data_IF_180473507131
#
_entry.id   IF_180473507131
#
_cell.length_a   1.000
_cell.length_b   1.000
_cell.length_c   1.000
_cell.angle_alpha   90.00
_cell.angle_beta   90.00
_cell.angle_gamma   90.00
#
_symmetry.space_group_name_H-M   'P 1'
#
loop_
_entity.id
_entity.type
_entity.pdbx_description
1 polymer ?
#
# COMPACT_ATOMS: atom_id res chain seq x y z
N UNK A 1 43.91 -21.35 14.22
CA UNK A 1 42.58 -20.83 13.98
C UNK A 1 41.77 -20.21 15.20
N UNK A 2 41.42 -19.03 15.75
CA UNK A 2 41.24 -17.90 16.47
C UNK A 2 40.26 -18.15 16.90
N UNK A 3 39.59 -18.79 18.21
CA UNK A 3 38.30 -18.94 18.77
C UNK A 3 37.75 -17.26 18.68
N UNK A 4 36.51 -16.85 17.90
CA UNK A 4 35.97 -15.87 17.95
C UNK A 4 35.18 -15.57 19.40
N UNK A 5 35.46 -14.61 20.21
CA UNK A 5 34.66 -14.75 21.76
C UNK A 5 33.25 -15.03 21.77
N UNK A 6 31.93 -15.68 22.67
CA UNK A 6 31.14 -15.83 22.52
C UNK A 6 30.19 -14.65 22.80
N UNK A 7 30.17 -13.88 21.93
CA UNK A 7 29.19 -12.62 22.14
C UNK A 7 27.66 -13.47 22.06
N UNK A 8 27.39 -12.65 22.60
CA UNK A 8 25.86 -13.67 23.30
C UNK A 8 24.42 -13.53 21.75
N UNK A 9 24.73 -12.35 20.73
CA UNK A 9 24.53 -12.60 20.08
C UNK A 9 25.43 -12.86 18.24
N UNK A 10 24.26 -13.81 17.50
CA UNK A 10 25.15 -14.34 16.44
C UNK A 10 25.40 -13.26 15.00
N UNK A 11 26.41 -13.16 14.79
CA UNK A 11 26.48 -11.83 13.40
C UNK A 11 25.61 -12.33 13.02
N UNK A 12 25.67 -13.53 12.16
CA UNK A 12 24.48 -13.75 11.27
C UNK A 12 22.79 -13.69 11.25
N UNK A 13 22.51 -13.41 13.19
CA UNK A 13 21.25 -13.16 13.72
C UNK A 13 20.70 -11.62 13.08
N UNK A 14 22.39 -10.64 13.13
CA UNK A 14 21.74 -9.13 12.91
C UNK A 14 21.40 -9.00 11.66
N UNK A 15 21.80 -10.13 10.93
CA UNK A 15 21.58 -9.61 8.94
C UNK A 15 19.98 -10.24 8.61
N UNK A 16 19.25 -10.66 9.44
CA UNK A 16 18.40 -11.06 9.04
C UNK A 16 16.81 -10.66 9.76
N UNK A 17 16.49 -10.04 8.59
CA UNK A 17 15.00 -9.70 9.34
C UNK A 17 13.91 -10.16 10.30
N UNK A 18 14.04 -11.56 10.52
CA UNK A 18 13.26 -12.62 11.04
C UNK A 18 13.70 -12.67 12.91
N UNK A 19 15.23 -12.00 12.58
CA UNK A 19 15.58 -13.30 14.07
C UNK A 19 16.58 -12.06 14.40
N UNK A 20 16.92 -10.67 13.54
CA UNK A 20 17.89 -9.56 14.26
C UNK A 20 16.82 -8.88 15.60
N UNK A 21 17.35 -8.59 16.63
CA UNK A 21 16.81 -7.77 17.70
C UNK A 21 15.83 -6.73 17.08
N UNK A 22 14.52 -6.44 18.04
CA UNK A 22 13.80 -5.71 17.59
C UNK A 22 14.30 -4.09 17.29
N UNK A 23 14.82 -3.68 18.44
CA UNK A 23 15.98 -2.49 18.67
C UNK A 23 16.90 -2.50 17.98
N UNK A 24 17.38 -3.30 17.34
CA UNK A 24 18.79 -3.32 15.92
C UNK A 24 17.86 -2.91 14.37
N UNK A 25 16.25 -3.01 14.40
CA UNK A 25 16.01 -2.94 12.88
C UNK A 25 15.90 -1.79 12.47
N UNK A 26 15.92 -0.69 13.19
CA UNK A 26 16.17 0.85 12.38
C UNK A 26 17.57 0.99 12.02
N UNK A 27 18.75 -0.08 12.22
CA UNK A 27 20.15 -0.30 11.27
C UNK A 27 20.03 -1.08 10.41
N UNK A 28 18.99 -1.89 10.69
CA UNK A 28 19.04 -2.61 9.19
C UNK A 28 18.64 -2.19 8.37
N UNK A 29 17.20 -1.42 8.61
CA UNK A 29 16.47 -0.57 7.58
C UNK A 29 17.41 -0.14 7.16
N UNK A 30 17.91 0.92 7.78
CA UNK A 30 18.68 1.76 6.69
C UNK A 30 20.13 1.11 5.82
N UNK A 31 20.52 -0.27 6.45
CA UNK A 31 21.49 -0.68 5.85
C UNK A 31 21.06 -1.77 4.75
N UNK A 32 19.59 -1.79 4.30
CA UNK A 32 18.81 -2.19 3.17
C UNK A 32 18.69 -0.96 2.69
N UNK A 33 18.64 -0.11 2.88
CA UNK A 33 18.22 1.27 1.75
C UNK A 33 16.60 1.56 1.69
N UNK A 34 16.17 0.81 3.15
CA UNK A 34 14.45 1.18 3.31
C UNK A 34 14.21 2.65 3.13
N UNK A 35 13.38 2.60 2.48
CA UNK A 35 13.22 4.41 1.75
C UNK A 35 12.08 4.98 2.64
N UNK A 36 11.15 4.34 3.60
CA UNK A 36 10.09 4.42 4.20
C UNK A 36 10.26 4.06 5.87
N UNK A 37 10.21 4.76 7.30
CA UNK A 37 10.52 3.61 8.01
C UNK A 37 9.72 4.50 9.32
N UNK A 38 9.23 4.09 9.96
CA UNK A 38 8.06 4.49 11.06
C UNK A 38 8.48 3.97 12.44
N UNK A 39 9.16 4.77 13.18
CA UNK A 39 9.45 3.93 14.80
C UNK A 39 8.12 3.44 15.83
N UNK A 40 6.61 4.22 14.79
CA UNK A 40 5.73 3.54 15.79
C UNK A 40 4.87 2.36 14.97
N UNK A 41 5.49 2.09 13.83
CA UNK A 41 5.01 0.91 13.34
C UNK A 41 5.34 -0.45 13.95
N UNK A 42 4.09 -1.18 14.04
CA UNK A 42 4.51 -2.61 14.47
C UNK A 42 5.45 -3.29 14.13
N UNK A 43 6.04 -4.13 15.41
CA UNK A 43 7.61 -4.68 14.69
C UNK A 43 7.24 -5.55 13.21
N UNK A 44 5.99 -6.51 13.51
CA UNK A 44 5.70 -6.92 11.95
C UNK A 44 6.01 -6.55 10.53
N UNK A 45 5.67 -5.29 10.44
CA UNK A 45 5.15 -4.47 10.03
C UNK A 45 7.18 -4.11 9.31
N UNK A 46 7.71 -3.60 10.62
CA UNK A 46 8.72 -3.23 10.40
C UNK A 46 10.31 -4.42 9.54
N UNK A 47 9.71 -5.55 10.39
CA UNK A 47 10.26 -6.83 9.75
C UNK A 47 9.94 -7.15 8.00
N UNK A 48 8.93 -6.80 7.77
CA UNK A 48 8.11 -7.13 6.77
C UNK A 48 8.79 -5.77 5.63
N UNK A 49 8.91 -4.86 5.42
CA UNK A 49 9.33 -3.85 4.47
C UNK A 49 10.75 -3.91 4.47
N UNK A 50 11.57 -4.45 5.40
CA UNK A 50 13.25 -4.60 5.54
C UNK A 50 13.22 -6.13 4.59
N UNK A 51 12.28 -6.73 4.53
CA UNK A 51 12.61 -8.28 4.09
C UNK A 51 11.91 -7.97 2.47
N UNK A 52 10.89 -6.94 2.10
CA UNK A 52 10.52 -6.78 0.97
C UNK A 52 11.64 -5.24 -0.19
N UNK A 53 12.56 -4.65 1.02
CA UNK A 53 13.44 -4.07 0.40
C UNK A 53 14.29 -4.46 -0.80
N UNK A 54 14.57 -5.91 -0.45
CA UNK A 54 15.75 -6.35 -1.29
C UNK A 54 14.90 -6.97 -2.70
N UNK A 55 13.70 -7.05 -2.38
CA UNK A 55 12.86 -7.42 -3.88
C UNK A 55 12.16 -6.18 -4.78
N UNK A 56 12.19 -4.53 -4.14
CA UNK A 56 11.56 -4.10 -4.02
C UNK A 56 12.92 -2.84 -4.86
N UNK A 57 14.12 -3.46 -4.80
CA UNK A 57 15.42 -2.93 -5.15
C UNK A 57 15.86 -3.88 -6.51
N UNK A 58 15.80 -5.50 -6.44
CA UNK A 58 16.40 -5.83 -7.64
C UNK A 58 15.08 -5.84 -8.87
N UNK A 59 14.10 -5.02 -8.46
CA UNK A 59 12.81 -5.39 -9.64
C UNK A 59 12.46 -3.85 -9.79
N UNK A 60 13.09 -2.75 -9.26
CA UNK A 60 13.18 -1.62 -9.98
C UNK A 60 12.78 -1.06 -11.11
N UNK A 61 11.85 -0.05 -11.80
CA UNK A 61 10.89 -0.28 -13.09
C UNK A 61 9.76 -1.74 -13.31
N UNK A 62 9.91 -1.88 -12.58
CA UNK A 62 8.12 -2.75 -12.60
C UNK A 62 7.32 -2.99 -11.65
N UNK A 63 5.74 -3.12 -12.48
CA UNK A 63 4.92 -3.32 -11.51
C UNK A 63 4.89 -3.73 -10.49
N UNK A 64 5.50 -5.08 -10.38
CA UNK A 64 5.77 -5.92 -9.04
C UNK A 64 6.47 -4.95 -8.06
N UNK A 65 7.51 -4.01 -8.24
CA UNK A 65 8.32 -3.40 -7.47
C UNK A 65 6.69 -2.22 -6.92
N UNK A 66 6.37 -1.23 -7.72
CA UNK A 66 5.38 -0.37 -7.73
C UNK A 66 4.47 -1.27 -6.87
N UNK A 67 3.69 -2.16 -7.06
CA UNK A 67 2.87 -2.80 -6.02
C UNK A 67 3.26 -2.90 -4.81
N UNK A 68 4.66 -3.37 -4.32
CA UNK A 68 5.37 -3.57 -3.44
C UNK A 68 5.24 -2.19 -2.78
N UNK A 69 5.76 -1.24 -3.12
CA UNK A 69 6.07 0.00 -2.56
C UNK A 69 4.73 0.67 -2.23
N UNK A 70 3.63 0.78 -2.93
CA UNK A 70 2.15 1.07 -2.10
C UNK A 70 1.68 0.28 -1.27
N UNK A 71 1.64 -0.88 -1.40
CA UNK A 71 1.11 -1.79 -0.17
C UNK A 71 0.98 -1.26 1.23
N UNK A 72 1.33 -0.81 1.88
CA UNK A 72 1.88 0.17 3.66
C UNK A 72 0.60 1.09 3.18
N UNK A 73 0.25 1.94 1.86
CA UNK A 73 -0.61 2.99 1.98
C UNK A 73 -1.91 2.24 1.52
N UNK A 74 -2.08 1.59 0.54
CA UNK A 74 -2.92 1.08 -0.26
C UNK A 74 -2.40 0.06 -0.76
N UNK A 75 -3.63 -0.08 -2.47
CA UNK A 75 -2.79 -1.33 -3.41
C UNK A 75 -3.15 -1.14 -4.87
N UNK A 76 -2.23 -1.63 -5.53
CA UNK A 76 -2.48 -0.76 -7.13
C UNK A 76 -3.50 -1.96 -7.49
N UNK A 77 -4.59 -1.04 -8.13
CA UNK A 77 -5.67 -1.09 -8.48
C UNK A 77 -5.31 -2.01 -10.46
N UNK A 78 -4.88 -0.73 -11.06
CA UNK A 78 -4.59 -0.52 -12.11
C UNK A 78 -3.54 0.31 -12.83
N UNK A 79 -2.79 -0.34 -13.75
CA UNK A 79 -1.87 0.74 -14.48
C UNK A 79 -2.17 0.47 -16.02
N UNK A 80 -2.77 2.45 -16.04
CA UNK A 80 -2.56 2.27 -17.53
C UNK A 80 -1.51 2.97 -18.68
N UNK A 81 -1.40 2.31 -19.56
CA UNK A 81 -0.25 2.79 -20.28
C UNK A 81 -0.30 3.95 -21.43
N UNK A 82 0.30 4.32 -22.05
CA UNK A 82 0.05 5.37 -22.84
C UNK A 82 -0.46 4.87 -24.38
N UNK A 83 0.01 4.02 -24.56
CA UNK A 83 -0.58 2.59 -25.83
C UNK A 83 -2.34 2.78 -25.31
N UNK A 84 -2.96 2.64 -24.78
CA UNK A 84 -4.06 2.73 -24.13
C UNK A 84 -5.27 3.43 -24.45
N UNK A 85 -4.72 4.58 -24.01
CA UNK A 85 -5.68 5.95 -23.94
C UNK A 85 -4.97 7.21 -24.34
N UNK A 86 -4.14 6.79 -25.77
CA UNK A 86 -3.25 7.85 -26.19
C UNK A 86 -2.78 9.02 -25.89
N UNK A 87 -2.23 8.84 -24.60
CA UNK A 87 -1.38 9.66 -24.09
C UNK A 87 0.20 9.51 -24.59
N UNK A 88 0.53 10.79 -24.11
CA UNK A 88 2.24 10.87 -24.88
C UNK A 88 2.99 9.71 -24.21
N UNK A 89 3.65 9.74 -25.67
CA UNK A 89 4.53 8.40 -25.69
C UNK A 89 5.58 8.38 -24.54
N UNK A 90 5.28 7.30 -23.54
CA UNK A 90 6.29 7.12 -22.28
C UNK A 90 5.96 7.57 -21.23
N UNK A 91 4.56 7.52 -21.07
CA UNK A 91 3.88 7.63 -19.73
C UNK A 91 2.82 6.73 -19.34
N UNK A 92 2.36 6.73 -18.72
CA UNK A 92 1.33 5.84 -17.56
C UNK A 92 0.75 6.56 -16.50
N UNK A 93 -0.46 6.15 -16.14
CA UNK A 93 -1.34 6.67 -14.84
C UNK A 93 -1.70 5.15 -13.82
N UNK A 94 -1.69 5.66 -12.29
CA UNK A 94 -1.86 4.53 -11.45
C UNK A 94 -3.32 4.67 -11.67
N UNK A 95 -3.87 3.60 -11.12
CA UNK A 95 -5.05 3.48 -10.29
C UNK A 95 -5.04 3.18 -8.81
N UNK A 96 -5.26 3.61 -7.66
CA UNK A 96 -4.97 2.77 -6.22
C UNK A 96 -5.51 3.11 -5.33
N UNK A 97 -6.44 1.81 -4.61
CA UNK A 97 -7.32 1.90 -3.66
C UNK A 97 -6.57 2.01 -2.39
N UNK A 98 -7.64 2.98 -1.79
CA UNK A 98 -7.25 3.04 -0.23
C UNK A 98 -8.13 2.31 0.88
N UNK A 99 -7.24 1.40 1.56
CA UNK A 99 -8.16 0.64 2.88
C UNK A 99 -9.27 1.42 3.83
N UNK A 100 -8.41 2.52 4.76
CA UNK A 100 -8.66 2.63 5.72
C UNK A 100 -8.47 4.27 6.33
N UNK A 101 -7.61 4.83 6.09
CA UNK A 101 -7.52 5.94 5.87
C UNK A 101 -7.92 6.79 5.18
N UNK A 102 -8.74 8.18 5.55
CA UNK A 102 -9.30 9.03 4.34
C UNK A 102 -7.72 9.68 3.52
N UNK A 103 -7.69 10.43 2.69
CA UNK A 103 -7.05 10.85 1.30
C UNK A 103 -6.66 12.42 2.32
N UNK A 104 -5.34 11.88 2.96
CA UNK A 104 -4.46 13.04 3.56
C UNK A 104 -4.13 13.82 2.27
N UNK A 105 -3.57 14.96 2.35
CA UNK A 105 -2.41 15.54 1.21
C UNK A 105 -1.09 14.75 1.78
N UNK A 106 -0.42 14.75 3.13
CA UNK A 106 0.99 13.85 3.33
C UNK A 106 0.75 12.52 2.69
N UNK A 107 -0.07 11.80 2.53
CA UNK A 107 -0.27 10.43 2.41
C UNK A 107 -0.13 10.70 0.92
N UNK A 108 -0.67 11.47 -0.13
CA UNK A 108 -0.59 11.43 -1.13
C UNK A 108 0.62 12.15 -2.06
N UNK A 109 1.15 12.69 -0.99
CA UNK A 109 2.67 13.56 -1.43
C UNK A 109 4.08 11.98 -1.12
N UNK A 110 3.42 11.31 -0.21
CA UNK A 110 4.20 9.97 0.56
C UNK A 110 4.10 9.05 -0.99
N UNK A 111 2.76 8.52 -1.25
CA UNK A 111 2.65 7.86 -2.45
C UNK A 111 3.47 8.22 -3.97
N UNK A 112 3.44 9.44 -3.57
CA UNK A 112 4.03 10.32 -4.99
C UNK A 112 5.34 9.53 -5.31
N UNK A 113 5.69 10.19 -3.80
CA UNK A 113 7.27 9.78 -3.37
C UNK A 113 7.56 8.19 -3.38
N UNK A 114 7.32 7.69 -3.06
CA UNK A 114 7.56 6.03 -2.99
C UNK A 114 7.37 5.30 -4.73
N UNK A 115 6.31 5.58 -5.56
CA UNK A 115 6.39 5.37 -7.03
C UNK A 115 7.18 6.44 -7.18
N UNK A 116 7.28 7.09 -7.39
CA UNK A 116 8.72 7.94 -7.97
C UNK A 116 10.37 7.33 -7.74
N UNK A 117 10.12 6.35 -6.75
CA UNK A 117 11.20 5.91 -6.85
C UNK A 117 11.50 4.45 -6.97
N UNK A 118 10.56 3.70 -7.28
CA UNK A 118 10.04 2.54 -7.67
C UNK A 118 9.57 2.36 -9.33
N UNK A 119 9.35 3.60 -10.02
CA UNK A 119 9.25 3.34 -11.60
C UNK A 119 10.50 3.49 -12.37
N UNK A 120 10.06 3.06 -13.72
CA UNK A 120 11.26 3.13 -14.76
C UNK A 120 11.73 4.72 -14.48
N UNK A 121 13.00 5.21 -14.44
CA UNK A 121 13.49 6.39 -14.95
C UNK A 121 12.66 7.31 -16.26
N UNK A 122 13.31 6.08 -17.20
CA UNK A 122 12.41 6.49 -18.48
C UNK A 122 10.70 6.89 -18.75
N UNK A 123 10.30 6.60 -17.86
CA UNK A 123 8.33 6.65 -17.56
C UNK A 123 8.12 7.30 -16.71
N UNK A 124 6.95 8.26 -17.23
CA UNK A 124 6.33 9.15 -16.43
C UNK A 124 5.06 9.15 -15.78
N UNK A 125 4.70 9.01 -14.51
CA UNK A 125 3.72 8.96 -14.03
C UNK A 125 2.73 10.61 -14.26
N UNK A 126 2.09 10.41 -15.29
CA UNK A 126 1.12 11.92 -15.43
C UNK A 126 -0.11 11.53 -14.78
N UNK A 127 -1.06 11.04 -14.17
CA UNK A 127 -1.98 10.14 -13.35
C UNK A 127 -2.33 9.22 -12.49
N UNK A 128 -2.57 9.70 -11.05
CA UNK A 128 -2.48 9.26 -10.12
C UNK A 128 -4.00 9.32 -9.61
N UNK A 129 -4.74 7.91 -10.00
CA UNK A 129 -6.21 8.24 -9.41
C UNK A 129 -6.27 7.28 -8.01
N UNK A 130 -6.81 8.26 -6.71
CA UNK A 130 -7.20 7.40 -5.34
C UNK A 130 -8.27 6.77 -5.18
N UNK A 131 -8.94 5.93 -5.03
CA UNK A 131 -10.04 5.69 -4.92
C UNK A 131 -10.08 4.70 -3.64
N UNK A 132 -11.14 4.82 -3.27
CA UNK A 132 -11.65 4.50 -1.71
C UNK A 132 -13.13 3.50 -2.05
N UNK A 133 -12.89 2.35 -1.69
CA UNK A 133 -14.18 1.57 -1.62
C UNK A 133 -14.38 1.51 -0.20
N UNK A 134 -15.76 1.61 0.56
CA UNK A 134 -15.97 1.25 1.99
C UNK A 134 -17.63 0.30 1.49
N UNK A 135 -17.01 -0.80 1.96
CA UNK A 135 -18.14 -1.50 2.18
C UNK A 135 -19.24 -1.02 2.83
N UNK A 136 -20.53 -0.72 2.42
CA UNK A 136 -21.86 -0.87 3.22
C UNK A 136 -23.11 -1.27 2.85
N UNK A 137 -23.95 -1.74 3.98
CA UNK A 137 -25.33 -2.62 4.02
C UNK A 137 -26.31 -1.79 3.34
N UNK A 138 -26.70 -1.80 2.42
CA UNK A 138 -27.92 -0.82 2.17
C UNK A 138 -29.26 -1.91 2.21
N UNK A 139 -29.94 -1.44 3.07
CA UNK A 139 -31.36 -1.91 3.73
C UNK A 139 -32.14 -1.32 2.86
N UNK A 140 -33.29 -2.16 2.13
CA UNK A 140 -34.65 -1.80 1.57
C UNK A 140 -36.09 -2.24 2.11
N UNK A 141 -36.38 -1.11 2.54
CA UNK A 141 -37.76 -2.18 3.22
C UNK A 141 -38.88 -0.88 2.42
N UNK A 142 -40.12 -1.89 1.83
CA UNK A 142 -41.32 -2.06 1.44
C UNK A 142 -42.73 -1.70 2.49
N UNK A 143 -43.62 -0.69 2.50
CA UNK A 143 -44.65 -0.88 3.02
C UNK A 143 -45.40 -0.63 2.52
N UNK A 144 -46.28 -1.68 1.91
CA UNK A 144 -47.80 -2.03 1.09
C UNK A 144 -49.33 -1.30 2.59
N UNK A 145 -49.89 0.07 1.77
CA UNK A 145 -50.85 -0.14 2.64
C UNK A 145 -51.67 -0.15 1.76
N UNK A 146 -52.83 -1.18 2.28
CA UNK A 146 -54.27 -1.56 1.63
C UNK A 146 -55.25 -0.01 2.72
N UNK A 147 -56.23 0.14 1.65
CA UNK A 147 -57.34 0.77 2.21
C UNK A 147 -58.79 1.00 1.70
N UNK A 148 -59.86 0.33 1.95
CA UNK A 148 -61.06 0.24 1.41
C UNK A 148 -61.60 1.28 2.09
N UNK A 149 -62.81 1.65 1.27
CA UNK A 149 -63.54 3.03 2.26
C UNK A 149 -64.93 1.93 1.52
N UNK A 150 -65.23 2.08 2.91
CA UNK A 150 -66.69 1.41 3.07
C UNK A 150 -67.49 3.11 2.99
N UNK A 151 -68.73 2.93 2.75
CA UNK A 151 -69.35 4.07 2.51
C UNK A 151 -70.73 3.36 3.46
N UNK A 152 -71.03 3.86 4.37
CA UNK A 152 -72.06 3.23 5.29
C UNK A 152 -73.49 4.13 4.97
N UNK A 153 -74.83 3.68 4.76
CA UNK A 153 -76.07 4.61 4.49
C UNK A 153 -76.70 4.24 5.82
N UNK A 154 -77.33 5.14 6.46
CA UNK A 154 -78.09 4.72 7.92
C UNK A 154 -79.57 4.41 7.21
N UNK A 155 -80.02 3.12 7.85
CA UNK A 155 -81.53 2.77 7.64
C UNK A 155 -82.22 3.83 8.61
#
# INVERSE_FOLDING_TARGET
MRKLKKTPVSIRELWNPDTCPANLLPWLAWAFSVDRWDEKWPEATKRAVIRDAYFIHCHKGTIGAIRRVVEPLGYLINVTEWWENSDPPGTFRLDIGVLESGITEAMYQEMERLIADAKPASRHLIGLNITRDIPGYLFAGGVAYDGDVITVYPG
#
